data_IF_703629216046
#
_entry.id   IF_703629216046
#
_cell.length_a   1.000
_cell.length_b   1.000
_cell.length_c   1.000
_cell.angle_alpha   90.00
_cell.angle_beta   90.00
_cell.angle_gamma   90.00
#
_symmetry.space_group_name_H-M   'P 1'
#
loop_
_entity.id
_entity.type
_entity.pdbx_description
1 polymer ?
#
# COMPACT_ATOMS: atom_id res chain seq x y z
N UNK A 1 2.61 -3.34 -9.39
CA UNK A 1 1.40 -3.67 -7.89
C UNK A 1 2.34 -3.79 -6.87
N UNK A 2 1.03 -4.45 -5.61
CA UNK A 2 1.08 -4.48 -4.41
C UNK A 2 1.77 -5.81 -4.17
N UNK A 3 3.08 -5.99 -3.13
CA UNK A 3 3.64 -7.61 -2.90
C UNK A 3 3.89 -7.76 -1.81
N UNK A 4 3.18 -9.08 -1.19
CA UNK A 4 3.16 -9.37 -0.13
C UNK A 4 4.91 -9.62 0.47
N UNK A 5 5.05 -9.95 1.71
CA UNK A 5 6.13 -10.22 2.83
C UNK A 5 7.24 -11.35 1.57
N UNK A 6 6.47 -12.42 1.16
CA UNK A 6 6.51 -13.96 0.74
C UNK A 6 7.29 -13.95 -0.52
N UNK A 7 6.79 -12.25 -1.33
CA UNK A 7 6.65 -11.90 -2.75
C UNK A 7 8.27 -11.31 -2.63
N UNK A 8 8.14 -10.35 -1.67
CA UNK A 8 9.15 -9.19 -1.71
C UNK A 8 10.65 -10.61 -1.19
N UNK A 9 10.01 -11.06 -0.14
CA UNK A 9 12.11 -12.06 -0.27
C UNK A 9 12.08 -12.65 -1.13
N UNK A 10 11.43 -13.55 -2.33
CA UNK A 10 11.51 -14.30 -3.56
C UNK A 10 12.31 -13.29 -4.52
N UNK A 11 11.65 -12.21 -4.56
CA UNK A 11 12.49 -11.05 -5.58
C UNK A 11 13.73 -10.77 -5.22
N UNK A 12 14.17 -10.43 -3.46
CA UNK A 12 15.00 -10.05 -3.06
C UNK A 12 16.08 -11.31 -3.24
N UNK A 13 15.61 -12.76 -2.83
CA UNK A 13 16.51 -13.69 -3.23
C UNK A 13 16.82 -13.81 -4.88
N UNK A 14 15.85 -13.96 -6.01
CA UNK A 14 15.91 -14.23 -7.57
C UNK A 14 16.45 -12.83 -8.24
N UNK A 15 16.59 -12.13 -7.52
CA UNK A 15 16.87 -10.71 -8.58
C UNK A 15 17.44 -9.44 -7.33
N UNK A 16 18.96 -9.76 -6.39
CA UNK A 16 19.31 -8.96 -5.60
C UNK A 16 19.79 -7.65 -6.12
N UNK A 17 19.42 -6.56 -6.01
CA UNK A 17 19.47 -5.21 -6.29
C UNK A 17 19.19 -4.98 -6.94
N UNK A 18 18.41 -5.51 -7.63
CA UNK A 18 17.42 -4.98 -9.02
C UNK A 18 15.91 -3.97 -8.57
N UNK A 19 15.32 -4.24 -7.57
CA UNK A 19 14.26 -3.29 -7.45
C UNK A 19 14.36 -2.72 -5.62
N UNK A 20 13.78 -1.44 -5.72
CA UNK A 20 13.31 -0.40 -4.54
C UNK A 20 12.25 -1.02 -3.86
N UNK A 21 12.11 -1.62 -2.81
CA UNK A 21 11.03 -2.18 -2.47
C UNK A 21 10.89 -1.49 -0.88
N UNK A 22 9.64 -1.36 -0.30
CA UNK A 22 8.80 -0.18 0.32
C UNK A 22 7.77 -0.31 0.85
N UNK A 23 6.98 -0.53 1.69
CA UNK A 23 6.30 -0.55 2.91
C UNK A 23 5.30 0.29 2.44
N UNK A 24 4.12 0.27 1.86
CA UNK A 24 3.07 1.12 1.72
C UNK A 24 1.65 0.85 2.34
N UNK A 25 1.84 1.73 3.34
CA UNK A 25 0.27 1.45 4.58
C UNK A 25 -1.00 1.58 3.09
N UNK A 26 -0.91 2.74 2.09
CA UNK A 26 -2.16 2.59 1.22
C UNK A 26 -2.50 1.40 0.76
N UNK A 27 -1.37 0.33 0.45
CA UNK A 27 -1.60 -0.82 0.14
C UNK A 27 -2.13 -2.20 0.78
N UNK A 28 -2.36 -1.79 2.39
CA UNK A 28 -2.36 -3.31 3.02
C UNK A 28 -3.72 -3.29 3.52
N UNK A 29 -4.28 -4.65 2.95
CA UNK A 29 -5.36 -5.32 2.96
C UNK A 29 -5.64 -5.72 4.31
N UNK A 30 -6.88 -5.44 4.05
CA UNK A 30 -7.61 -5.47 5.51
C UNK A 30 -8.56 -6.92 5.70
N UNK A 31 -8.05 -7.50 6.41
CA UNK A 31 -8.67 -9.40 6.40
C UNK A 31 -9.41 -9.28 7.75
N UNK A 32 -10.92 -9.67 7.68
CA UNK A 32 -11.29 -9.53 8.88
C UNK A 32 -12.02 -11.54 8.81
N UNK A 33 -12.49 -12.05 10.24
CA UNK A 33 -12.81 -13.49 11.02
C UNK A 33 -14.35 -12.90 9.62
N UNK A 34 -14.72 -13.92 8.63
CA UNK A 34 -15.91 -14.40 8.57
C UNK A 34 -16.96 -14.20 9.45
N UNK A 35 -16.87 -14.98 10.46
CA UNK A 35 -17.90 -15.27 11.79
C UNK A 35 -18.19 -13.92 12.39
N UNK A 36 -16.99 -12.84 12.54
CA UNK A 36 -17.30 -11.71 13.04
C UNK A 36 -18.19 -10.60 11.83
N UNK A 37 -17.93 -10.86 10.48
CA UNK A 37 -18.60 -10.21 9.90
C UNK A 37 -20.05 -10.64 9.73
N UNK A 38 -20.08 -11.93 9.32
CA UNK A 38 -21.67 -12.22 9.50
C UNK A 38 -22.22 -11.85 10.32
N UNK A 39 -22.35 -12.43 11.57
CA UNK A 39 -22.47 -11.82 13.09
C UNK A 39 -22.55 -10.63 13.71
N UNK A 40 -21.78 -9.73 13.56
CA UNK A 40 -21.77 -8.52 13.76
C UNK A 40 -21.62 -8.23 15.24
N UNK A 41 -21.30 -9.63 16.39
CA UNK A 41 -22.14 -9.66 17.92
C UNK A 41 -20.93 -8.61 18.43
N UNK A 42 -21.28 -8.58 19.34
CA UNK A 42 -20.39 -7.48 20.60
C UNK A 42 -20.54 -6.13 20.26
N UNK A 43 -20.23 -5.29 21.47
CA UNK A 43 -20.54 -3.97 21.66
C UNK A 43 -19.63 -2.87 20.63
N UNK A 44 -18.39 -3.40 20.19
CA UNK A 44 -17.52 -2.75 19.43
C UNK A 44 -18.58 -2.24 18.05
N UNK A 45 -19.40 -3.68 17.47
CA UNK A 45 -20.02 -4.17 16.49
C UNK A 45 -21.75 -3.03 16.59
N UNK A 46 -21.81 -2.39 17.71
CA UNK A 46 -23.62 -1.95 17.74
C UNK A 46 -23.91 -1.16 16.69
N UNK A 47 -22.80 -0.01 16.26
CA UNK A 47 -22.83 1.20 15.42
C UNK A 47 -23.46 0.20 14.32
N UNK A 48 -23.33 -0.90 13.78
CA UNK A 48 -23.20 -1.61 12.27
C UNK A 48 -24.43 -1.78 12.48
N UNK A 49 -24.98 -2.50 13.48
CA UNK A 49 -25.95 -3.13 14.24
C UNK A 49 -27.46 -2.51 13.91
N UNK A 50 -27.01 -1.02 14.27
CA UNK A 50 -27.61 0.16 14.36
C UNK A 50 -28.51 0.29 12.71
N UNK A 51 -27.53 0.48 11.95
CA UNK A 51 -27.31 1.24 10.37
C UNK A 51 -27.92 -0.02 10.16
N UNK A 52 -28.03 -1.38 10.15
CA UNK A 52 -28.58 -2.48 9.92
C UNK A 52 -30.18 -2.52 10.18
N UNK A 53 -30.45 -2.16 11.16
CA UNK A 53 -31.56 -2.20 11.70
C UNK A 53 -31.89 -0.74 11.10
N UNK A 54 -31.88 0.10 11.03
CA UNK A 54 -32.52 1.02 10.19
C UNK A 54 -32.75 0.84 9.01
N UNK A 55 -31.75 0.19 8.40
CA UNK A 55 -32.28 -0.48 6.50
C UNK A 55 -33.62 -1.36 6.56
N UNK A 56 -33.94 -1.94 7.83
CA UNK A 56 -34.54 -3.16 8.42
C UNK A 56 -35.95 -2.58 8.07
N UNK A 57 -35.98 -1.07 9.01
CA UNK A 57 -37.20 -0.75 9.33
C UNK A 57 -38.14 -0.19 8.13
N UNK A 58 -37.67 -0.30 6.90
CA UNK A 58 -38.56 -0.59 5.69
C UNK A 58 -38.35 -1.87 5.91
N UNK A 59 -39.66 -2.46 5.50
CA UNK A 59 -39.83 -3.88 5.46
C UNK A 59 -40.05 -4.05 3.50
N UNK A 60 -39.63 -3.33 2.77
CA UNK A 60 -39.23 -4.21 1.61
C UNK A 60 -37.76 -4.21 0.90
N UNK A 61 -37.52 -5.04 1.13
CA UNK A 61 -36.20 -4.74 0.94
C UNK A 61 -36.18 -6.35 0.74
N UNK A 62 -34.69 -6.96 -0.24
CA UNK A 62 -34.19 -8.06 -0.15
C UNK A 62 -32.80 -8.49 -0.82
N UNK A 63 -32.17 -9.39 -0.40
CA UNK A 63 -30.89 -10.03 -1.19
C UNK A 63 -30.75 -11.22 -1.99
N UNK A 64 -30.50 -10.98 -3.43
CA UNK A 64 -30.39 -11.93 -3.92
C UNK A 64 -28.84 -12.17 -4.67
N UNK A 65 -28.73 -13.42 -4.89
CA UNK A 65 -27.35 -13.52 -5.68
C UNK A 65 -27.11 -13.06 -6.84
N UNK A 66 -26.11 -12.23 -7.23
CA UNK A 66 -26.23 -11.87 -8.72
C UNK A 66 -26.19 -13.34 -9.68
N UNK A 67 -27.26 -13.10 -10.70
CA UNK A 67 -27.57 -14.64 -12.04
C UNK A 67 -27.00 -13.83 -13.12
N UNK A 68 -27.18 -14.25 -14.14
CA UNK A 68 -27.23 -13.85 -15.59
C UNK A 68 -28.38 -12.97 -15.83
N UNK A 69 -29.50 -13.17 -15.29
CA UNK A 69 -30.81 -13.10 -15.21
C UNK A 69 -30.76 -11.08 -14.70
N UNK A 70 -29.90 -10.89 -13.91
CA UNK A 70 -30.31 -9.71 -12.83
C UNK A 70 -28.17 -9.04 -13.62
N UNK A 71 -27.99 -9.51 -13.68
CA UNK A 71 -26.08 -9.23 -13.84
C UNK A 71 -26.22 -7.68 -14.66
N UNK A 72 -26.72 -7.52 -15.98
CA UNK A 72 -27.63 -6.63 -16.53
C UNK A 72 -27.73 -5.47 -15.70
N UNK A 73 -28.84 -5.55 -15.11
CA UNK A 73 -29.39 -4.16 -13.95
C UNK A 73 -28.07 -4.22 -12.77
N UNK A 74 -27.70 -4.90 -12.63
CA UNK A 74 -26.91 -4.73 -11.54
C UNK A 74 -25.63 -3.74 -11.96
N UNK A 75 -25.04 -4.07 -12.94
CA UNK A 75 -24.12 -3.74 -14.50
C UNK A 75 -24.86 -1.97 -14.22
N UNK A 76 -25.63 -1.70 -14.27
CA UNK A 76 -26.20 -0.66 -14.62
C UNK A 76 -26.59 0.20 -13.74
N UNK A 77 -27.05 -0.36 -12.22
CA UNK A 77 -26.44 0.29 -11.12
C UNK A 77 -25.09 0.74 -10.62
N UNK A 78 -24.22 -0.24 -10.80
CA UNK A 78 -23.11 0.31 -10.94
C UNK A 78 -22.74 1.42 -11.55
N UNK A 79 -22.84 1.65 -12.60
CA UNK A 79 -22.66 3.11 -13.61
C UNK A 79 -23.57 4.04 -13.25
N UNK A 80 -24.24 3.91 -12.30
CA UNK A 80 -25.68 4.86 -11.63
C UNK A 80 -24.57 5.51 -10.65
N UNK A 81 -24.19 4.77 -9.83
CA UNK A 81 -23.53 4.89 -8.67
C UNK A 81 -21.40 5.72 -8.99
N UNK A 82 -21.32 5.62 -9.81
CA UNK A 82 -19.77 5.92 -10.26
C UNK A 82 -20.32 7.72 -11.10
N UNK A 83 -21.72 7.38 -11.77
CA UNK A 83 -22.00 8.46 -12.15
C UNK A 83 -22.83 9.56 -10.84
N UNK A 84 -22.89 9.08 -10.15
CA UNK A 84 -23.69 10.31 -8.76
C UNK A 84 -22.80 10.65 -8.22
N UNK A 85 -21.42 10.50 -8.20
CA UNK A 85 -20.15 10.91 -7.52
C UNK A 85 -20.64 12.70 -8.04
N UNK A 86 -20.30 13.81 -6.96
CA UNK A 86 -19.94 14.78 -6.92
C UNK A 86 -18.94 15.26 -7.45
N UNK A 87 -17.75 14.37 -7.46
CA UNK A 87 -16.42 14.63 -7.84
C UNK A 87 -15.90 14.85 -9.50
N UNK A 88 -14.91 15.77 -9.93
CA UNK A 88 -14.98 15.56 -11.72
C UNK A 88 -14.29 14.48 -11.77
N UNK A 89 -15.25 13.69 -12.81
CA UNK A 89 -14.20 12.28 -13.67
C UNK A 89 -12.89 12.63 -13.29
N UNK A 90 -12.33 11.77 -12.99
CA UNK A 90 -10.37 11.61 -13.14
C UNK A 90 -10.18 10.57 -13.48
N UNK A 91 -8.51 10.05 -13.15
CA UNK A 91 -8.05 9.25 -13.82
C UNK A 91 -8.20 8.12 -12.87
N UNK A 92 -8.13 8.20 -11.89
CA UNK A 92 -9.21 7.12 -10.58
C UNK A 92 -10.22 6.33 -11.16
N UNK A 93 -10.76 7.09 -11.32
CA UNK A 93 -12.59 6.77 -11.38
C UNK A 93 -12.29 6.00 -13.11
N UNK A 94 -11.89 6.62 -13.93
CA UNK A 94 -11.87 6.00 -15.49
C UNK A 94 -11.28 4.69 -14.93
N UNK A 95 -10.06 4.29 -14.20
CA UNK A 95 -9.51 3.08 -13.98
C UNK A 95 -10.53 2.09 -12.95
N UNK A 96 -10.99 2.78 -12.21
CA UNK A 96 -12.43 2.09 -11.36
C UNK A 96 -13.07 1.40 -12.19
N UNK A 97 -13.81 2.49 -13.21
CA UNK A 97 -15.44 2.18 -14.13
C UNK A 97 -14.50 1.18 -15.19
N UNK A 98 -13.18 1.40 -15.63
CA UNK A 98 -12.72 -0.43 -16.34
C UNK A 98 -12.58 -1.23 -15.65
N UNK A 99 -12.07 -1.45 -14.82
CA UNK A 99 -11.88 -2.47 -14.02
C UNK A 99 -13.44 -3.13 -13.56
N UNK A 100 -14.59 -2.60 -13.37
CA UNK A 100 -15.64 -2.98 -13.12
C UNK A 100 -16.32 -3.42 -14.18
N UNK A 101 -16.47 -2.50 -15.61
CA UNK A 101 -16.49 -3.22 -16.58
C UNK A 101 -15.96 -4.63 -16.99
N UNK A 102 -14.95 -4.60 -16.90
CA UNK A 102 -14.21 -6.02 -17.10
C UNK A 102 -14.08 -7.31 -16.39
N UNK A 103 -14.91 -6.96 -15.11
CA UNK A 103 -15.49 -8.08 -14.03
C UNK A 103 -16.67 -8.29 -14.84
N UNK A 104 -17.78 -7.29 -14.87
CA UNK A 104 -19.06 -7.41 -15.88
C UNK A 104 -18.93 -8.23 -16.79
N UNK A 105 -18.26 -8.37 -17.58
CA UNK A 105 -18.10 -8.93 -18.61
C UNK A 105 -17.42 -10.26 -18.77
N UNK A 106 -16.52 -10.20 -18.01
CA UNK A 106 -16.13 -11.75 -17.59
C UNK A 106 -16.91 -12.47 -16.24
N UNK A 107 -17.49 -12.16 -15.94
CA UNK A 107 -17.99 -12.32 -14.67
C UNK A 107 -18.22 -13.91 -14.24
N UNK A 108 -18.64 -14.71 -14.94
CA UNK A 108 -18.49 -16.16 -15.29
C UNK A 108 -17.14 -17.06 -15.54
N UNK A 109 -16.57 -16.28 -16.50
CA UNK A 109 -15.24 -16.89 -16.69
C UNK A 109 -14.32 -16.67 -14.97
N UNK A 110 -14.08 -15.48 -14.80
CA UNK A 110 -13.61 -14.89 -13.64
C UNK A 110 -14.31 -15.79 -12.18
N UNK A 111 -14.97 -17.10 -12.56
CA UNK A 111 -16.04 -17.56 -10.69
C UNK A 111 -16.46 -16.25 -10.29
N UNK A 112 -16.69 -15.07 -10.13
CA UNK A 112 -17.33 -14.26 -9.44
C UNK A 112 -18.54 -15.05 -8.80
N UNK A 113 -18.13 -14.26 -7.41
CA UNK A 113 -19.85 -14.62 -6.66
C UNK A 113 -20.39 -13.18 -6.63
N UNK A 114 -21.05 -12.69 -6.78
CA UNK A 114 -22.25 -11.66 -6.21
C UNK A 114 -23.30 -11.51 -5.42
N UNK A 115 -23.38 -10.53 -5.22
CA UNK A 115 -25.34 -10.11 -3.96
C UNK A 115 -25.20 -8.98 -4.15
N UNK A 116 -26.65 -8.95 -4.13
CA UNK A 116 -27.46 -7.61 -4.65
C UNK A 116 -28.06 -7.33 -3.40
N UNK A 117 -28.44 -5.85 -3.17
CA UNK A 117 -29.94 -5.55 -2.08
C UNK A 117 -29.70 -4.76 -3.04
N UNK A 118 -32.15 -4.96 -2.96
CA UNK A 118 -32.71 -4.40 -3.17
C UNK A 118 -33.68 -3.75 -2.04
N UNK A 119 -34.31 -2.48 -2.57
CA UNK A 119 -35.31 -1.84 -1.67
C UNK A 119 -36.41 -1.19 -2.54
N UNK A 120 -37.61 -1.34 -2.45
CA UNK A 120 -38.84 -1.24 -3.59
C UNK A 120 -38.27 -1.47 -5.01
N UNK A 121 -37.96 -2.57 -5.20
CA UNK A 121 -37.55 -3.45 -6.23
C UNK A 121 -36.21 -2.74 -6.89
N UNK A 122 -35.55 -1.83 -6.62
CA UNK A 122 -34.68 -0.73 -7.21
C UNK A 122 -33.42 -1.31 -6.46
N UNK A 123 -32.06 -2.20 -6.82
CA UNK A 123 -30.90 -2.57 -6.66
C UNK A 123 -30.41 -1.02 -5.97
N UNK A 124 -29.96 -0.85 -4.79
CA UNK A 124 -29.49 -0.11 -4.20
C UNK A 124 -28.03 -0.14 -3.38
N UNK A 125 -27.64 -1.37 -3.59
CA UNK A 125 -26.21 -2.06 -3.36
C UNK A 125 -25.71 -3.03 -3.95
N UNK A 126 -24.23 -3.70 -4.34
CA UNK A 126 -24.17 -5.03 -4.66
C UNK A 126 -22.48 -5.38 -4.57
N UNK A 127 -21.97 -6.56 -4.12
CA UNK A 127 -20.92 -7.01 -3.50
C UNK A 127 -20.39 -7.81 -4.86
N UNK A 128 -19.07 -7.97 -4.81
CA UNK A 128 -18.54 -9.10 -6.04
C UNK A 128 -17.75 -9.43 -5.23
N UNK A 129 -16.80 -10.76 -5.85
CA UNK A 129 -15.54 -11.59 -5.34
C UNK A 129 -15.47 -12.95 -5.31
N UNK A 130 -14.24 -13.13 -5.19
CA UNK A 130 -13.82 -14.48 -6.16
C UNK A 130 -13.08 -15.61 -4.54
N UNK A 131 -13.47 -16.82 -4.17
CA UNK A 131 -12.05 -16.96 -3.61
C UNK A 131 -10.61 -17.17 -3.70
N UNK A 132 -9.96 -16.34 -2.71
CA UNK A 132 -8.46 -16.35 -3.17
C UNK A 132 -7.98 -17.75 -3.12
N UNK A 133 -7.78 -18.38 -1.83
CA UNK A 133 -7.20 -19.57 -1.65
C UNK A 133 -8.69 -20.28 -0.57
N UNK A 134 -8.19 -21.45 0.17
CA UNK A 134 -8.98 -22.45 0.54
C UNK A 134 -9.39 -22.08 1.94
N UNK A 135 -9.38 -20.77 2.76
CA UNK A 135 -9.49 -20.09 3.59
C UNK A 135 -10.05 -18.82 3.70
N UNK A 136 -9.63 -17.89 2.30
CA UNK A 136 -9.74 -16.75 2.55
C UNK A 136 -10.84 -16.17 1.15
N UNK A 137 -11.53 -16.00 1.33
CA UNK A 137 -13.03 -15.27 0.58
C UNK A 137 -12.40 -13.70 -0.11
N UNK A 138 -12.22 -13.20 -1.00
CA UNK A 138 -11.54 -11.92 -1.60
C UNK A 138 -13.04 -11.15 -2.37
N UNK A 139 -13.32 -10.01 -1.42
CA UNK A 139 -14.22 -8.54 -1.86
C UNK A 139 -13.26 -8.21 -3.10
N UNK A 140 -13.92 -8.13 -4.29
CA UNK A 140 -12.91 -6.55 -4.89
C UNK A 140 -13.96 -5.33 -5.32
N UNK A 141 -15.34 -5.32 -5.26
CA UNK A 141 -16.27 -4.86 -5.19
C UNK A 141 -17.55 -4.77 -4.21
N UNK A 142 -17.90 -3.32 -3.26
CA UNK A 142 -19.02 -3.10 -2.50
C UNK A 142 -18.99 -2.22 -2.68
N UNK A 143 -20.38 -2.02 -3.30
CA UNK A 143 -20.79 -0.31 -3.34
C UNK A 143 -22.53 -0.73 -3.17
N UNK A 144 -22.81 0.96 -3.02
CA UNK A 144 -24.04 0.73 -1.98
C UNK A 144 -24.42 2.68 -2.22
N UNK A 145 -25.31 2.96 -2.76
CA UNK A 145 -25.73 4.43 -2.80
C UNK A 145 -25.89 4.97 -1.26
N UNK A 146 -25.28 5.69 -0.89
CA UNK A 146 -25.04 7.00 0.23
C UNK A 146 -25.90 7.79 0.61
N UNK A 147 -27.10 7.65 -0.12
CA UNK A 147 -28.19 8.30 0.55
C UNK A 147 -29.30 7.28 1.28
N UNK A 148 -28.86 5.71 0.98
CA UNK A 148 -29.64 4.55 1.66
C UNK A 148 -29.32 4.12 2.65
N UNK A 149 -29.79 4.96 3.86
CA UNK A 149 -29.08 4.71 5.74
C UNK A 149 -28.84 3.09 5.40
N UNK A 150 -27.74 2.39 5.71
CA UNK A 150 -27.27 1.33 6.25
C UNK A 150 -27.73 0.09 5.02
N UNK A 151 -27.34 0.75 3.44
CA UNK A 151 -27.19 -0.36 2.93
C UNK A 151 -25.59 -1.20 2.91
N UNK A 152 -24.18 -0.24 3.01
CA UNK A 152 -22.96 -0.87 3.25
C UNK A 152 -22.51 -1.96 4.34
N UNK A 153 -23.37 -1.41 5.39
CA UNK A 153 -23.45 -2.91 6.60
C UNK A 153 -24.31 -3.78 6.47
N UNK A 154 -25.36 -3.68 5.45
CA UNK A 154 -26.55 -4.46 5.20
C UNK A 154 -25.99 -5.34 4.30
N UNK A 155 -25.72 -5.06 2.79
CA UNK A 155 -24.67 -5.80 1.90
C UNK A 155 -23.74 -6.43 2.19
N UNK A 156 -22.80 -5.91 3.05
CA UNK A 156 -21.79 -7.15 3.55
C UNK A 156 -22.03 -8.06 4.63
N UNK A 157 -23.21 -8.09 5.58
CA UNK A 157 -23.36 -8.64 6.31
C UNK A 157 -24.29 -9.63 5.39
N UNK A 158 -25.20 -9.64 4.54
CA UNK A 158 -25.85 -10.63 3.83
C UNK A 158 -24.84 -11.55 2.82
N UNK A 159 -23.89 -10.61 2.20
CA UNK A 159 -22.73 -11.34 1.31
C UNK A 159 -22.61 -12.24 1.48
N UNK A 160 -21.90 -12.30 3.27
CA UNK A 160 -20.42 -12.71 3.73
C UNK A 160 -21.71 -14.28 4.45
N UNK A 161 -22.98 -13.27 4.90
CA UNK A 161 -23.77 -14.77 5.41
C UNK A 161 -24.27 -16.00 4.65
N UNK A 162 -24.30 -15.57 3.30
CA UNK A 162 -24.91 -16.41 2.11
C UNK A 162 -23.92 -16.81 0.44
N UNK A 163 -23.12 -15.88 0.83
CA UNK A 163 -21.92 -16.61 -0.42
C UNK A 163 -20.73 -16.67 -0.15
N UNK A 164 -20.41 -16.53 1.01
CA UNK A 164 -18.65 -16.91 2.04
C UNK A 164 -19.00 -18.12 2.61
N UNK A 165 -19.83 -18.73 2.49
CA UNK A 165 -19.86 -20.19 3.12
C UNK A 165 -18.69 -21.11 3.38
N UNK A 166 -17.96 -21.79 4.22
CA UNK A 166 -17.06 -21.96 3.96
C UNK A 166 -15.55 -21.62 4.52
N UNK A 167 -15.46 -20.44 4.25
CA UNK A 167 -14.41 -19.30 4.53
C UNK A 167 -14.32 -19.15 5.93
N UNK A 168 -12.74 -19.29 6.31
CA UNK A 168 -12.59 -18.53 7.30
C UNK A 168 -12.55 -17.13 7.26
N UNK A 169 -11.61 -16.71 6.60
CA UNK A 169 -11.20 -15.34 6.37
C UNK A 169 -12.23 -14.41 5.39
N UNK A 170 -12.16 -12.97 5.33
CA UNK A 170 -12.94 -12.57 4.48
C UNK A 170 -11.19 -11.13 4.47
N UNK A 171 -11.08 -11.07 3.16
CA UNK A 171 -10.27 -10.26 2.51
C UNK A 171 -10.98 -8.99 1.87
N UNK A 172 -10.83 -7.71 1.94
CA UNK A 172 -12.16 -6.78 1.53
C UNK A 172 -10.43 -5.37 0.84
N UNK A 173 -9.79 -6.07 0.12
CA UNK A 173 -8.47 -5.30 -0.19
C UNK A 173 -7.98 -4.14 0.37
N UNK A 174 -7.15 -3.25 0.35
CA UNK A 174 -6.68 -2.05 0.92
C UNK A 174 -7.66 -0.59 0.55
N UNK A 175 -7.19 0.28 1.24
CA UNK A 175 -7.88 1.63 1.53
C UNK A 175 -7.37 2.22 0.30
N UNK A 176 -6.66 2.46 -0.94
CA UNK A 176 -5.57 3.25 -1.73
C UNK A 176 -5.28 4.30 -1.23
N UNK A 177 -5.07 4.82 0.28
CA UNK A 177 -4.89 6.09 1.04
C UNK A 177 -6.32 6.78 1.69
N UNK A 178 -7.38 6.32 0.95
CA UNK A 178 -8.55 7.27 1.39
C UNK A 178 -8.62 6.93 2.45
N UNK A 179 -8.98 8.19 3.46
CA UNK A 179 -9.05 8.52 5.09
C UNK A 179 -10.55 7.85 5.18
N UNK A 180 -11.09 8.30 4.54
CA UNK A 180 -12.98 7.61 5.05
C UNK A 180 -12.64 6.26 4.79
N UNK A 181 -12.45 5.79 3.53
CA UNK A 181 -12.28 4.07 3.03
C UNK A 181 -11.95 3.47 4.49
N UNK A 182 -10.30 4.21 4.66
CA UNK A 182 -9.62 3.42 5.79
C UNK A 182 -10.30 3.72 7.60
N UNK A 183 -10.80 4.93 7.72
CA UNK A 183 -11.76 4.75 9.00
C UNK A 183 -13.05 3.66 8.64
N UNK A 184 -13.72 3.58 7.91
CA UNK A 184 -15.21 2.76 7.14
C UNK A 184 -14.74 1.08 7.59
N UNK A 185 -13.39 0.72 7.11
CA UNK A 185 -12.64 -0.29 7.36
C UNK A 185 -12.48 -1.12 8.58
N UNK A 186 -11.43 -0.18 8.95
CA UNK A 186 -10.68 -0.02 10.18
C UNK A 186 -12.43 -0.36 11.51
N UNK A 187 -13.42 0.30 11.27
CA UNK A 187 -14.43 0.47 12.18
C UNK A 187 -15.09 -1.20 12.02
N UNK A 188 -15.20 -2.08 11.56
CA UNK A 188 -15.30 -3.28 11.13
C UNK A 188 -13.89 -4.32 11.96
N UNK A 189 -12.96 -3.79 12.56
CA UNK A 189 -11.81 -4.48 13.40
C UNK A 189 -10.99 -5.53 12.57
N UNK A 190 -10.54 -5.54 11.82
CA UNK A 190 -10.03 -6.41 11.00
C UNK A 190 -9.22 -7.55 12.40
N UNK A 191 -9.07 -8.66 11.86
CA UNK A 191 -8.25 -9.53 12.66
C UNK A 191 -6.53 -9.49 12.11
N UNK A 192 -6.17 -9.09 10.96
CA UNK A 192 -5.48 -8.90 10.15
C UNK A 192 -4.98 -7.79 9.11
N UNK A 193 -4.49 -6.90 9.74
CA UNK A 193 -3.86 -5.72 8.77
C UNK A 193 -2.35 -6.60 7.71
N UNK A 194 -2.74 -6.74 6.74
CA UNK A 194 -1.90 -7.73 5.88
C UNK A 194 -0.72 -6.68 5.32
N UNK A 195 0.57 -6.41 6.00
CA UNK A 195 1.53 -5.75 5.72
C UNK A 195 2.11 -5.59 3.76
N UNK A 196 1.99 -4.66 3.07
CA UNK A 196 2.30 -5.56 1.59
C UNK A 196 3.38 -4.31 1.41
N UNK A 197 3.87 -4.60 -0.07
CA UNK A 197 5.11 -3.69 -0.21
C UNK A 197 4.76 -3.21 -1.54
N UNK A 198 5.47 -2.41 -1.92
CA UNK A 198 5.82 -1.42 -3.34
C UNK A 198 6.96 -1.72 -4.26
N UNK A 199 7.49 -2.49 -5.15
CA UNK A 199 8.34 -3.36 -6.12
C UNK A 199 8.65 -2.47 -6.75
N UNK A 200 9.48 -1.41 -7.36
CA UNK A 200 9.97 -0.70 -8.59
C UNK A 200 11.47 -1.10 -8.54
N UNK A 201 11.47 -1.26 -9.78
CA UNK A 201 13.25 -0.99 -11.20
C UNK A 201 13.91 0.15 -10.60
N UNK A 202 15.04 0.08 -9.61
CA UNK A 202 15.80 1.15 -9.73
C UNK A 202 17.19 0.56 -9.24
N UNK A 203 18.07 1.61 -9.91
CA UNK A 203 19.77 1.66 -9.33
C UNK A 203 20.29 2.35 -8.52
N UNK A 204 19.22 3.26 -7.47
CA UNK A 204 19.16 3.21 -6.23
C UNK A 204 18.68 2.49 -5.47
N UNK A 205 18.96 2.04 -4.45
CA UNK A 205 18.28 0.60 -3.31
C UNK A 205 18.79 1.21 -2.55
N UNK A 206 17.75 0.64 -1.24
CA UNK A 206 17.91 0.71 0.22
C UNK A 206 19.42 0.02 0.39
N UNK A 207 20.16 -0.23 1.46
CA UNK A 207 21.32 -0.74 1.77
C UNK A 207 20.79 -2.11 2.69
N UNK A 208 21.17 -3.02 1.96
CA UNK A 208 20.78 -4.73 3.37
C UNK A 208 21.75 -4.43 4.07
N UNK A 209 21.20 -4.42 5.68
CA UNK A 209 22.17 -4.48 6.47
C UNK A 209 23.19 -5.44 6.71
N UNK A 210 22.42 -6.54 6.42
CA UNK A 210 23.35 -8.20 6.96
C UNK A 210 24.24 -8.50 5.26
N UNK A 211 23.44 -8.08 4.11
CA UNK A 211 24.20 -8.48 2.76
C UNK A 211 25.28 -7.68 2.25
N UNK A 212 24.74 -6.56 1.85
CA UNK A 212 25.71 -5.49 1.88
C UNK A 212 27.16 -4.88 2.50
N UNK A 213 26.88 -5.14 3.92
CA UNK A 213 27.44 -4.75 5.06
C UNK A 213 29.42 -4.70 5.02
N UNK A 214 29.76 -5.96 4.33
CA UNK A 214 31.41 -5.75 4.01
C UNK A 214 31.36 -5.11 2.69
N UNK A 215 30.53 -5.50 2.26
CA UNK A 215 30.86 -4.54 0.61
C UNK A 215 30.61 -2.71 1.54
N UNK A 216 29.70 -2.35 1.86
CA UNK A 216 29.89 -0.78 2.67
C UNK A 216 31.14 -0.85 3.31
N UNK A 217 31.22 -1.33 4.45
CA UNK A 217 32.38 -1.47 5.16
C UNK A 217 33.64 -1.20 4.99
N UNK A 218 33.95 -1.57 3.33
CA UNK A 218 35.00 -1.62 2.41
C UNK A 218 35.40 -0.53 1.95
N UNK A 219 33.88 -0.04 1.03
CA UNK A 219 34.26 1.25 0.83
C UNK A 219 33.93 2.09 1.70
N UNK A 220 33.80 2.22 3.01
CA UNK A 220 33.72 3.16 4.15
C UNK A 220 35.42 3.68 4.39
N UNK A 221 36.18 2.37 4.60
CA UNK A 221 37.82 2.41 5.30
C UNK A 221 38.42 2.87 3.77
N UNK A 222 38.01 2.42 2.40
CA UNK A 222 38.74 3.12 1.28
C UNK A 222 38.43 4.60 0.86
N UNK A 223 36.94 5.27 1.43
CA UNK A 223 37.08 6.53 0.97
C UNK A 223 37.13 7.71 2.55
N UNK A 224 37.05 6.84 3.34
CA UNK A 224 37.17 7.81 4.18
C UNK A 224 38.89 7.54 5.40
N UNK A 225 38.93 6.55 5.35
CA UNK A 225 40.21 6.39 6.20
C UNK A 225 39.64 6.05 7.73
N UNK A 226 38.65 5.79 8.01
CA UNK A 226 38.07 5.74 9.53
C UNK A 226 38.23 4.63 9.85
N UNK A 227 38.75 4.31 11.09
CA UNK A 227 38.95 3.14 12.16
C UNK A 227 38.03 1.98 11.70
N UNK A 228 38.16 0.63 11.96
CA UNK A 228 37.40 -0.44 11.87
C UNK A 228 36.38 -0.23 13.15
N UNK A 229 36.58 0.09 14.53
CA UNK A 229 35.86 0.12 15.61
C UNK A 229 35.05 1.53 15.49
N UNK A 230 35.37 2.49 14.83
CA UNK A 230 34.21 3.44 14.50
C UNK A 230 33.57 2.82 13.42
N UNK A 231 33.72 2.69 12.09
CA UNK A 231 32.90 1.95 11.29
C UNK A 231 31.84 0.92 11.71
N UNK A 232 32.19 -0.53 12.59
CA UNK A 232 31.75 -1.50 13.16
C UNK A 232 30.43 -0.73 13.87
N UNK A 233 31.02 0.40 15.03
CA UNK A 233 30.13 1.14 16.04
C UNK A 233 28.84 1.91 14.87
N UNK A 234 28.92 2.06 13.45
CA UNK A 234 28.05 3.17 12.91
C UNK A 234 27.44 1.81 12.26
N UNK A 235 27.73 1.10 12.00
CA UNK A 235 26.65 0.35 11.58
C UNK A 235 25.92 -0.68 12.14
N UNK A 236 26.35 -0.47 13.78
CA UNK A 236 25.95 -1.69 14.64
C UNK A 236 24.76 -0.50 15.24
N UNK A 237 24.61 0.53 15.45
CA UNK A 237 24.23 1.83 16.30
C UNK A 237 23.63 2.66 15.22
N UNK A 238 23.85 2.80 13.90
CA UNK A 238 23.35 3.70 13.36
C UNK A 238 22.65 3.08 11.58
N UNK A 239 23.32 2.10 11.52
CA UNK A 239 22.87 1.83 10.19
C UNK A 239 21.56 1.53 10.18
N UNK A 240 20.10 1.49 9.51
CA UNK A 240 18.84 0.97 9.62
C UNK A 240 18.67 0.18 8.00
N UNK A 241 18.20 -0.63 7.50
CA UNK A 241 17.03 -0.93 6.68
C UNK A 241 16.32 0.45 5.50
N UNK A 242 16.49 1.54 6.37
CA UNK A 242 15.66 2.95 5.73
C UNK A 242 16.28 4.01 6.06
N UNK A 243 17.85 3.94 6.18
CA UNK A 243 18.27 5.22 5.76
C UNK A 243 19.59 4.85 5.12
N UNK A 244 20.38 3.92 4.91
CA UNK A 244 21.14 4.05 3.50
C UNK A 244 20.73 3.57 2.23
N UNK A 245 20.85 4.46 1.32
CA UNK A 245 21.01 4.02 0.10
C UNK A 245 22.36 4.00 -0.90
N UNK A 246 22.40 2.87 -1.50
CA UNK A 246 23.44 2.22 -2.30
C UNK A 246 22.89 2.22 -3.97
N UNK A 247 23.96 2.50 -4.36
CA UNK A 247 23.84 1.91 -5.99
C UNK A 247 24.84 0.52 -6.38
N UNK A 248 24.47 -0.25 -7.15
CA UNK A 248 24.98 -1.39 -6.84
C UNK A 248 25.04 -1.70 -8.51
N UNK A 249 26.45 -2.25 -8.56
CA UNK A 249 26.93 -3.03 -9.90
C UNK A 249 27.66 -4.76 -9.74
N UNK A 250 26.62 -5.90 -10.25
CA UNK A 250 27.13 -7.38 -10.24
C UNK A 250 26.64 -7.68 -8.85
N UNK A 251 25.87 -6.53 -8.24
CA UNK A 251 24.59 -7.08 -7.34
C UNK A 251 26.01 -6.60 -5.77
N UNK A 252 27.28 -5.79 -5.73
CA UNK A 252 27.72 -5.12 -4.76
C UNK A 252 27.47 -3.44 -4.90
N UNK A 253 27.25 -3.01 -3.40
CA UNK A 253 27.48 -1.43 -3.67
C UNK A 253 28.63 -1.01 -4.00
N UNK A 254 28.65 -0.20 -4.84
CA UNK A 254 29.69 0.93 -5.52
C UNK A 254 29.72 2.64 -5.39
N UNK A 255 28.71 2.45 -5.00
CA UNK A 255 28.56 4.25 -4.15
C UNK A 255 27.22 3.90 -3.62
N UNK A 256 27.65 5.24 -2.21
CA UNK A 256 26.26 4.78 -0.75
C UNK A 256 26.40 6.44 -0.63
N UNK A 257 25.07 6.86 0.43
CA UNK A 257 24.90 7.52 1.06
C UNK A 257 24.01 7.54 2.22
N UNK A 258 24.28 8.11 3.44
CA UNK A 258 23.32 7.49 4.67
C UNK A 258 22.26 8.69 4.91
N UNK A 259 21.30 9.06 5.19
CA UNK A 259 20.36 9.99 5.87
C UNK A 259 19.69 9.40 7.39
N UNK A 260 20.20 10.43 7.75
CA UNK A 260 19.82 10.14 9.55
C UNK A 260 18.70 11.45 9.45
N UNK A 261 17.62 11.16 10.14
CA UNK A 261 16.45 12.08 10.33
C UNK A 261 16.80 13.25 11.45
N UNK A 262 16.90 14.62 10.91
CA UNK A 262 16.93 15.28 11.84
C UNK A 262 15.84 16.88 12.03
N UNK A 263 15.73 17.13 12.53
CA UNK A 263 15.24 18.37 12.84
C UNK A 263 16.00 19.93 12.39
N UNK A 264 15.45 20.68 11.42
CA UNK A 264 16.49 21.71 10.72
C UNK A 264 15.77 22.88 11.42
N UNK A 265 16.45 22.97 12.18
CA UNK A 265 15.98 24.95 12.63
C UNK A 265 16.25 25.85 11.60
N UNK A 266 15.12 26.70 11.52
CA UNK A 266 15.09 27.62 10.14
C UNK A 266 14.49 28.88 10.78
N UNK A 267 14.90 30.16 10.35
CA UNK A 267 14.08 31.60 10.49
C UNK A 267 12.69 31.28 10.25
N UNK A 268 12.18 30.34 9.50
CA UNK A 268 10.89 30.47 9.41
C UNK A 268 10.33 29.16 10.29
N UNK A 269 11.07 28.59 11.13
CA UNK A 269 10.32 27.02 11.58
C UNK A 269 11.23 25.86 11.57
N UNK A 270 10.84 25.21 12.59
CA UNK A 270 11.65 24.47 12.35
C UNK A 270 10.98 22.78 10.85
N UNK A 271 11.89 22.68 10.17
CA UNK A 271 11.53 21.25 9.16
C UNK A 271 11.71 20.53 9.63
N UNK A 272 11.69 19.35 9.03
CA UNK A 272 11.76 17.60 9.37
C UNK A 272 12.23 17.18 8.02
N UNK A 273 13.38 17.01 8.05
CA UNK A 273 14.52 16.31 6.79
C UNK A 273 15.63 15.53 7.21
N UNK A 274 16.73 15.41 6.46
CA UNK A 274 17.70 14.09 6.63
C UNK A 274 18.98 15.24 6.84
N UNK A 275 19.59 14.59 7.79
CA UNK A 275 21.05 15.06 7.67
C UNK A 275 21.81 14.26 6.59
N UNK A 276 22.57 14.33 5.99
CA UNK A 276 23.17 13.57 4.28
C UNK A 276 25.05 13.14 5.17
N UNK A 277 25.05 11.78 5.24
CA UNK A 277 26.52 11.53 6.27
C UNK A 277 26.85 10.28 4.93
N UNK A 278 27.98 10.03 5.39
CA UNK A 278 29.29 9.40 4.55
C UNK A 278 28.59 9.09 3.04
N UNK A 279 28.50 10.51 2.15
CA UNK A 279 28.54 9.98 0.47
C UNK A 279 29.79 9.60 -0.08
N UNK A 280 29.63 8.19 -0.37
CA UNK A 280 30.83 7.81 -0.44
C UNK A 280 31.06 6.74 -2.24
N UNK A 281 31.88 7.13 -3.01
CA UNK A 281 31.54 5.87 -4.50
C UNK A 281 33.17 5.43 -4.16
N UNK A 282 33.02 4.55 -4.97
CA UNK A 282 34.47 3.31 -5.05
C UNK A 282 35.29 4.33 -5.82
N UNK A 283 36.56 4.79 -5.97
CA UNK A 283 37.35 5.21 -6.90
C UNK A 283 36.90 4.57 -8.26
N UNK A 284 37.31 3.35 -8.59
CA UNK A 284 36.95 2.89 -9.73
C UNK A 284 35.58 3.20 -10.88
N UNK A 285 34.65 3.97 -9.89
CA UNK A 285 33.46 4.83 -10.26
C UNK A 285 33.03 5.77 -9.72
N UNK A 286 34.17 6.34 -9.51
CA UNK A 286 34.00 8.37 -9.58
C UNK A 286 33.81 8.92 -11.12
N UNK A 287 33.44 10.21 -11.03
CA UNK A 287 33.01 10.61 -12.25
C UNK A 287 31.60 10.32 -12.93
N UNK A 288 31.11 9.09 -12.51
CA UNK A 288 30.02 9.01 -12.99
C UNK A 288 28.71 9.33 -12.68
N UNK A 289 28.87 10.10 -11.91
CA UNK A 289 27.66 10.61 -11.46
C UNK A 289 26.30 10.13 -9.79
N UNK A 290 27.14 9.27 -9.84
CA UNK A 290 26.78 7.97 -8.72
C UNK A 290 26.11 8.46 -7.74
N UNK A 291 26.87 9.40 -6.99
CA UNK A 291 27.07 9.64 -5.95
C UNK A 291 25.46 11.31 -5.94
N UNK A 292 25.71 11.58 -7.02
CA UNK A 292 24.61 12.45 -7.51
C UNK A 292 23.17 12.07 -7.79
N UNK A 293 23.07 10.63 -8.20
CA UNK A 293 21.76 10.27 -8.59
C UNK A 293 21.24 9.96 -7.74
N UNK A 294 21.93 9.13 -6.11
CA UNK A 294 21.49 8.89 -4.79
C UNK A 294 21.15 10.34 -4.40
N UNK A 295 21.46 11.58 -4.34
CA UNK A 295 21.16 12.63 -3.83
C UNK A 295 19.69 13.01 -4.65
N UNK A 296 19.52 13.27 -5.61
CA UNK A 296 18.59 13.52 -6.37
C UNK A 296 17.11 12.40 -6.31
N UNK A 297 17.90 11.14 -5.74
CA UNK A 297 16.37 10.14 -6.14
C UNK A 297 15.93 10.60 -4.29
N UNK A 298 17.02 10.66 -3.48
CA UNK A 298 16.08 10.54 -2.41
C UNK A 298 15.41 11.84 -2.21
N UNK A 299 16.18 13.15 -2.48
CA UNK A 299 15.32 14.52 -2.59
C UNK A 299 13.81 14.15 -3.31
N UNK A 300 14.15 13.79 -4.43
CA UNK A 300 12.69 13.61 -5.80
C UNK A 300 11.93 12.42 -4.65
N UNK A 301 12.22 11.18 -4.18
CA UNK A 301 11.31 10.24 -3.42
C UNK A 301 11.00 10.70 -2.04
N UNK A 302 11.41 11.25 -1.56
CA UNK A 302 11.14 11.67 0.24
C UNK A 302 10.55 12.83 0.26
N UNK A 303 11.10 14.34 -0.86
CA UNK A 303 10.23 15.18 -0.87
C UNK A 303 10.45 16.44 0.87
N UNK A 304 11.61 15.59 1.18
CA UNK A 304 11.97 16.66 2.35
C UNK A 304 13.55 17.20 2.01
N UNK A 305 13.98 18.30 3.16
CA UNK A 305 14.66 18.93 2.90
C UNK A 305 16.22 17.94 3.14
N UNK A 306 17.24 17.93 2.35
CA UNK A 306 18.27 17.40 2.42
C UNK A 306 19.87 18.80 3.11
N UNK A 307 20.27 18.06 4.73
CA UNK A 307 20.99 18.65 4.91
C UNK A 307 22.64 18.29 4.97
N UNK A 308 23.39 18.63 4.68
CA UNK A 308 25.04 18.41 4.79
C UNK A 308 25.65 18.97 4.91
N UNK A 309 26.99 19.00 5.43
CA UNK A 309 27.99 19.52 5.50
C UNK A 309 29.42 18.61 5.27
N UNK A 310 29.59 19.19 3.69
CA UNK A 310 31.29 19.04 3.07
C UNK A 310 32.15 18.82 3.62
N UNK A 311 33.17 17.69 3.97
CA UNK A 311 34.62 17.39 4.58
C UNK A 311 35.43 18.99 3.61
N UNK A 312 35.31 18.73 2.77
CA UNK A 312 36.18 19.83 1.83
C UNK A 312 35.75 21.24 1.53
N UNK A 313 36.29 22.15 1.10
CA UNK A 313 35.39 23.62 -0.14
C UNK A 313 34.84 23.03 -1.03
N UNK A 314 36.34 22.95 -1.60
CA UNK A 314 35.45 22.09 -3.06
C UNK A 314 34.78 21.29 -2.98
N UNK A 315 34.33 20.90 -2.48
CA UNK A 315 32.40 19.98 -2.63
C UNK A 315 31.66 20.66 -2.55
N UNK A 316 32.01 22.01 -2.01
CA UNK A 316 30.48 22.68 -1.91
C UNK A 316 30.02 23.47 -3.06
N UNK A 317 30.73 23.38 -3.88
CA UNK A 317 30.59 23.49 -5.37
C UNK A 317 29.89 22.33 -6.20
N UNK A 318 30.48 21.35 -5.91
CA UNK A 318 29.69 19.79 -6.06
C UNK A 318 28.12 19.53 -5.76
N UNK A 319 27.87 20.11 -4.27
CA UNK A 319 26.76 20.22 -3.66
C UNK A 319 25.49 21.22 -3.50
N UNK A 320 26.00 22.38 -4.36
CA UNK A 320 25.25 23.85 -4.75
C UNK A 320 24.31 23.73 -5.93
N UNK A 321 24.83 22.62 -6.84
CA UNK A 321 23.83 22.08 -7.86
C UNK A 321 22.67 21.41 -7.69
#
# INVERSE_FOLDING_TARGET
>A
EPITVKERELLLEWFPGRFLIESNRNCYDYIYSREKLAGLRGKKMQKKRNHIARFKDDPDWSYEPITKENLAETRFMAHNWICSREEKWNEDMENEFSVLEDAFANYDALGLRGGILRQHGDIVAFTMGDPLNSDTFLVHFEKAFPEVQGAYPMINQQFVQQATEGFEYINREDDTGDLGLRKAKLSYYPEILLKKYVAETSDVLMADPIRDREAIETMWEQCFGDSKEFIDFYMENRMTELNMLVIQRQGRPVSMATFLPADIQTPMGNLEGYYVYAVATLPEYQGQGLSTRILEFAQQHWQKPLLLSPAESSLRIFYAK
#
